data_IF_919577040709
#
_entry.id   IF_919577040709
#
_cell.length_a   1.000
_cell.length_b   1.000
_cell.length_c   1.000
_cell.angle_alpha   90.00
_cell.angle_beta   90.00
_cell.angle_gamma   90.00
#
_symmetry.space_group_name_H-M   'P 1'
#
loop_
_entity.id
_entity.type
_entity.pdbx_description
1 polymer ?
#
# COMPACT_ATOMS: atom_id res chain seq x y z
N UNK A 1 13.04 -14.00 57.91
CA UNK A 1 13.83 -13.70 56.59
C UNK A 1 13.69 -14.72 55.60
N UNK A 2 14.28 -15.98 55.73
CA UNK A 2 14.27 -17.21 54.69
C UNK A 2 12.80 -17.25 53.98
N UNK A 3 11.93 -16.71 54.34
CA UNK A 3 10.86 -16.95 53.42
C UNK A 3 10.56 -16.19 52.78
N UNK A 4 10.68 -15.12 53.35
CA UNK A 4 10.56 -13.89 52.00
C UNK A 4 11.76 -13.91 50.87
N UNK A 5 12.91 -14.27 51.12
CA UNK A 5 13.75 -14.53 50.07
C UNK A 5 13.27 -15.42 48.98
N UNK A 6 12.62 -16.87 49.28
CA UNK A 6 12.29 -17.53 48.38
C UNK A 6 10.91 -17.34 47.60
N UNK A 7 10.35 -16.39 48.23
CA UNK A 7 9.20 -15.44 47.34
C UNK A 7 9.55 -14.53 46.48
N UNK A 8 10.70 -14.02 46.86
CA UNK A 8 11.19 -12.87 45.92
C UNK A 8 12.16 -13.85 44.66
N UNK A 9 12.60 -14.98 44.67
CA UNK A 9 13.16 -15.36 43.86
C UNK A 9 12.07 -16.34 42.68
N UNK A 10 11.00 -16.60 43.28
CA UNK A 10 9.60 -16.98 42.56
C UNK A 10 9.51 -16.12 41.76
N UNK A 11 8.98 -14.77 42.33
CA UNK A 11 8.81 -13.51 42.03
C UNK A 11 9.81 -13.49 40.36
N UNK A 12 11.05 -13.59 40.69
CA UNK A 12 12.24 -13.08 40.23
C UNK A 12 11.83 -14.08 38.70
N UNK A 13 11.49 -15.08 39.07
CA UNK A 13 11.68 -16.23 37.66
C UNK A 13 10.52 -16.33 36.94
N UNK A 14 9.56 -16.21 37.79
CA UNK A 14 8.20 -15.22 36.78
C UNK A 14 8.27 -14.51 36.10
N UNK A 15 9.01 -13.11 36.53
CA UNK A 15 9.03 -11.78 35.31
C UNK A 15 10.30 -12.23 34.66
N UNK A 16 11.42 -13.51 34.83
CA UNK A 16 11.95 -13.55 33.79
C UNK A 16 11.32 -14.88 32.83
N UNK A 17 9.98 -15.32 32.72
CA UNK A 17 9.78 -16.01 31.99
C UNK A 17 8.82 -15.13 31.02
N UNK A 18 8.05 -14.08 31.51
CA UNK A 18 7.49 -13.08 30.34
C UNK A 18 7.77 -12.82 28.95
N UNK A 19 7.11 -13.55 27.92
CA UNK A 19 6.86 -13.39 26.71
C UNK A 19 7.99 -12.87 26.01
N UNK A 20 9.19 -13.69 25.59
CA UNK A 20 10.06 -13.18 24.35
C UNK A 20 9.04 -13.05 23.29
N UNK A 21 8.10 -12.62 22.80
CA UNK A 21 8.12 -11.70 21.22
C UNK A 21 9.23 -11.31 21.04
N UNK A 22 9.77 -11.96 20.19
CA UNK A 22 11.24 -11.18 19.62
C UNK A 22 10.56 -9.95 19.60
N UNK A 23 11.48 -8.92 19.62
CA UNK A 23 10.63 -7.76 18.90
C UNK A 23 11.07 -7.79 17.56
N UNK A 24 10.57 -6.92 16.68
CA UNK A 24 10.11 -6.29 15.13
C UNK A 24 11.96 -5.90 14.94
N UNK A 25 12.46 -7.02 14.21
CA UNK A 25 14.14 -5.83 13.49
C UNK A 25 13.94 -4.68 12.85
N UNK A 26 12.79 -4.50 11.91
CA UNK A 26 12.45 -3.24 11.22
C UNK A 26 10.83 -2.27 11.77
N UNK A 27 10.19 -1.83 11.85
CA UNK A 27 8.96 -1.25 11.99
C UNK A 27 9.17 -0.17 11.18
N UNK A 28 8.51 -0.77 9.58
CA UNK A 28 8.32 0.76 8.70
C UNK A 28 7.10 0.85 8.68
N UNK A 29 7.11 2.64 8.85
CA UNK A 29 5.82 3.41 8.77
C UNK A 29 5.70 3.67 7.50
N UNK A 30 4.23 3.47 7.34
CA UNK A 30 3.41 3.73 5.57
C UNK A 30 2.76 4.85 5.93
N UNK A 31 2.99 6.04 5.37
CA UNK A 31 1.50 6.92 5.19
C UNK A 31 1.17 7.28 4.06
N UNK A 32 0.12 7.21 3.39
CA UNK A 32 -1.08 7.23 2.01
C UNK A 32 -1.49 8.23 2.25
N UNK A 33 -1.79 8.69 0.97
CA UNK A 33 -2.63 10.17 0.73
C UNK A 33 -3.86 9.92 0.27
N UNK A 34 -4.49 8.99 0.20
CA UNK A 34 -5.91 8.56 0.21
C UNK A 34 -6.02 6.93 0.08
N UNK A 35 -7.41 6.47 0.62
CA UNK A 35 -7.63 4.70 0.31
C UNK A 35 -8.66 4.74 -0.92
N UNK A 36 -8.03 3.89 -1.75
CA UNK A 36 -8.30 3.60 -3.35
C UNK A 36 -8.09 1.93 -3.48
N UNK A 37 -8.48 1.43 -4.13
CA UNK A 37 -8.35 0.45 -4.97
C UNK A 37 -6.75 0.04 -5.22
N UNK A 38 -6.39 1.34 -6.11
CA UNK A 38 -4.98 1.57 -6.20
C UNK A 38 -3.84 0.89 -4.90
N UNK A 39 -3.91 2.09 -3.58
CA UNK A 39 -3.39 1.43 -2.67
C UNK A 39 -3.68 0.59 -2.03
N UNK A 40 -4.82 0.09 -2.27
CA UNK A 40 -5.31 -1.41 -1.62
C UNK A 40 -4.40 -2.54 -2.30
N UNK A 41 -4.26 -2.66 -3.52
CA UNK A 41 -3.15 -3.06 -3.93
C UNK A 41 -1.96 -3.18 -3.99
N UNK A 42 -1.19 -2.23 -3.58
CA UNK A 42 -0.28 -1.85 -3.07
C UNK A 42 -0.07 -1.96 -1.84
N UNK A 43 -0.86 -1.83 -0.69
CA UNK A 43 -0.61 -2.21 0.60
C UNK A 43 -0.84 -4.01 0.67
N UNK A 44 -1.41 -4.42 -0.66
CA UNK A 44 -1.27 -5.88 -0.07
C UNK A 44 0.01 -6.37 -0.79
N UNK A 45 0.73 -5.61 -2.00
CA UNK A 45 1.72 -5.85 -2.19
C UNK A 45 2.82 -6.04 -1.11
N UNK A 46 2.97 -4.66 -0.42
CA UNK A 46 3.86 -4.49 0.92
C UNK A 46 3.53 -5.22 1.67
N UNK A 47 2.45 -5.82 2.05
CA UNK A 47 2.33 -6.68 3.46
C UNK A 47 2.72 -8.22 2.58
N UNK A 48 2.38 -8.61 1.53
CA UNK A 48 3.10 -9.39 1.33
C UNK A 48 4.78 -10.03 1.15
N UNK A 49 4.96 -8.68 0.77
CA UNK A 49 6.47 -9.12 0.61
C UNK A 49 7.10 -8.58 2.02
N UNK A 50 6.70 -8.51 3.13
CA UNK A 50 7.13 -8.07 4.55
C UNK A 50 7.15 -9.26 4.99
N UNK A 51 5.66 -10.04 4.58
CA UNK A 51 6.28 -11.56 5.31
C UNK A 51 6.82 -12.35 4.96
N UNK A 52 7.50 -12.04 3.79
CA UNK A 52 9.07 -13.30 3.21
C UNK A 52 10.25 -12.96 4.48
N UNK A 53 10.43 -11.90 4.98
CA UNK A 53 11.30 -10.78 5.61
C UNK A 53 11.38 -11.16 7.45
N UNK A 54 12.01 -11.64 8.39
CA UNK A 54 11.72 -12.26 9.44
C UNK A 54 11.85 -10.95 10.17
N UNK A 55 11.04 -10.56 10.89
CA UNK A 55 11.32 -9.24 12.16
C UNK A 55 10.60 -7.60 11.06
N UNK A 56 10.00 -7.96 10.23
CA UNK A 56 9.32 -6.52 9.60
C UNK A 56 8.10 -6.32 9.91
N UNK A 57 7.59 -5.39 10.66
CA UNK A 57 6.14 -4.51 11.07
C UNK A 57 5.90 -3.56 10.07
N UNK A 58 4.61 -3.59 9.47
CA UNK A 58 4.35 -2.50 8.84
C UNK A 58 3.36 -1.54 9.64
N UNK A 59 3.26 -0.39 9.73
CA UNK A 59 2.67 0.63 10.56
C UNK A 59 1.62 1.79 9.45
N UNK A 60 0.71 1.35 9.49
CA UNK A 60 -0.09 1.68 7.70
C UNK A 60 -1.15 3.27 8.39
N UNK A 61 -0.92 4.57 7.68
CA UNK A 61 -1.86 5.38 7.87
C UNK A 61 -2.44 6.34 7.21
N UNK A 62 -3.61 6.30 6.84
CA UNK A 62 -4.10 6.69 5.69
C UNK A 62 -4.74 8.45 6.34
N UNK A 63 -4.32 9.05 5.17
CA UNK A 63 -4.72 10.27 4.95
C UNK A 63 -6.69 11.00 4.82
N UNK A 64 -6.67 9.89 4.32
CA UNK A 64 -8.12 10.23 3.38
C UNK A 64 -8.02 11.60 2.84
N UNK A 65 -7.41 11.82 1.61
CA UNK A 65 -7.03 13.26 1.28
C UNK A 65 -6.77 14.35 1.83
N UNK A 66 -7.03 13.83 2.96
CA UNK A 66 -6.63 15.32 3.77
C UNK A 66 -4.96 16.03 4.30
N UNK A 67 -4.38 16.91 3.93
CA UNK A 67 -2.55 17.00 3.64
C UNK A 67 -2.73 17.21 5.25
N UNK A 68 -3.41 18.02 5.94
CA UNK A 68 -3.06 18.14 7.41
C UNK A 68 -2.88 17.22 8.45
N UNK A 69 -3.78 16.01 8.15
CA UNK A 69 -4.18 14.45 8.06
C UNK A 69 -3.36 13.87 8.16
N UNK A 70 -2.23 14.20 7.22
CA UNK A 70 -0.90 13.25 6.81
C UNK A 70 -0.03 14.02 7.74
N UNK A 71 0.17 15.06 7.39
CA UNK A 71 1.28 15.80 8.36
C UNK A 71 1.33 15.33 9.49
N UNK A 72 0.36 15.23 10.28
CA UNK A 72 -0.51 15.05 12.16
C UNK A 72 0.40 13.05 11.56
N UNK A 73 0.22 12.44 11.18
CA UNK A 73 -0.07 10.91 11.18
C UNK A 73 1.68 10.69 10.75
N UNK A 74 2.19 11.31 9.76
CA UNK A 74 3.67 11.20 9.65
C UNK A 74 4.57 11.44 11.13
N UNK A 75 4.20 12.61 11.91
CA UNK A 75 4.61 12.68 13.06
C UNK A 75 4.41 11.69 13.80
N UNK A 76 2.69 11.09 14.19
CA UNK A 76 2.84 10.15 14.99
C UNK A 76 3.39 8.85 14.99
N UNK A 77 3.55 8.66 12.97
CA UNK A 77 4.29 7.07 13.32
C UNK A 77 5.50 7.52 13.42
N UNK A 78 6.46 8.53 13.22
CA UNK A 78 7.90 8.83 13.95
C UNK A 78 7.91 9.03 15.34
N UNK A 79 6.54 9.49 15.83
CA UNK A 79 7.32 9.22 17.62
C UNK A 79 6.78 8.04 17.75
N UNK A 80 6.28 6.81 17.43
CA UNK A 80 5.97 5.52 17.62
C UNK A 80 6.87 4.75 17.26
N UNK A 81 8.35 5.31 16.82
CA UNK A 81 9.42 4.25 17.08
C UNK A 81 9.87 3.70 15.43
N UNK A 82 9.28 4.62 14.10
CA UNK A 82 9.72 3.73 13.20
C UNK A 82 10.91 3.64 13.23
N UNK A 83 11.57 2.52 12.23
CA UNK A 83 12.88 2.86 11.62
C UNK A 83 12.87 3.52 10.11
N UNK A 84 12.24 3.56 9.38
CA UNK A 84 12.15 4.28 7.80
C UNK A 84 10.58 4.65 7.97
N UNK A 85 10.42 5.27 7.18
CA UNK A 85 8.92 5.85 6.33
C UNK A 85 8.74 5.78 4.98
N UNK A 86 7.50 5.12 4.72
CA UNK A 86 7.28 5.24 3.11
C UNK A 86 6.29 5.98 3.29
N UNK A 87 6.28 7.59 2.13
CA UNK A 87 5.43 8.19 2.32
C UNK A 87 4.49 8.55 1.28
N UNK A 88 3.77 8.09 0.40
CA UNK A 88 2.99 9.09 -0.85
C UNK A 88 2.29 10.43 -0.32
N UNK A 89 2.86 11.05 -0.70
CA UNK A 89 2.88 13.11 -0.69
C UNK A 89 1.07 12.71 -0.91
N UNK A 90 0.54 13.95 -0.06
CA UNK A 90 -0.97 14.07 -0.90
C UNK A 90 -1.00 15.27 -1.68
N UNK A 91 -0.27 16.28 -1.47
CA UNK A 91 0.08 17.54 -2.61
C UNK A 91 1.64 17.73 -1.94
N UNK A 92 2.06 18.54 -3.11
CA UNK A 92 3.63 18.68 -3.22
C UNK A 92 4.07 19.35 -2.02
N UNK A 93 3.91 20.45 -1.46
CA UNK A 93 4.01 21.24 -0.55
C UNK A 93 3.58 21.08 0.57
N UNK A 94 2.55 20.58 1.00
CA UNK A 94 1.50 20.24 1.80
C UNK A 94 2.67 18.97 2.84
N UNK A 95 2.64 18.03 2.50
CA UNK A 95 3.61 16.68 3.61
C UNK A 95 4.95 17.64 3.13
N UNK A 96 5.67 17.99 2.65
CA UNK A 96 7.17 18.50 2.77
C UNK A 96 7.83 18.74 3.93
N UNK A 97 6.82 19.56 5.08
CA UNK A 97 7.19 20.13 6.44
C UNK A 97 7.59 18.76 7.42
N UNK A 98 6.26 17.75 6.97
CA UNK A 98 6.41 16.82 7.81
C UNK A 98 7.57 15.54 7.25
N UNK A 99 7.88 15.56 6.02
CA UNK A 99 8.99 14.89 5.91
C UNK A 99 10.18 15.38 6.19
N UNK A 100 10.53 16.47 6.19
CA UNK A 100 11.70 16.91 6.53
C UNK A 100 11.42 16.85 8.08
N UNK A 101 10.97 16.77 8.88
CA UNK A 101 10.93 16.75 10.61
C UNK A 101 11.32 15.14 10.89
N UNK A 102 10.53 14.54 9.65
CA UNK A 102 11.26 13.09 10.14
C UNK A 102 12.39 12.76 9.18
N UNK A 103 12.78 12.76 8.38
CA UNK A 103 14.10 12.55 7.99
C UNK A 103 15.65 13.47 8.86
N UNK A 104 15.35 14.91 9.91
CA UNK A 104 15.93 15.84 10.45
C UNK A 104 16.04 15.27 11.51
N UNK A 105 15.32 13.74 12.24
CA UNK A 105 15.16 13.08 13.38
C UNK A 105 16.04 11.95 12.73
N UNK A 106 16.51 11.27 11.50
CA UNK A 106 17.63 10.55 11.14
C UNK A 106 16.59 9.90 10.64
N UNK A 107 15.23 9.75 10.48
CA UNK A 107 14.40 8.20 9.91
C UNK A 107 14.94 8.30 8.41
N UNK A 108 15.15 7.23 7.79
CA UNK A 108 15.15 7.43 6.73
C UNK A 108 13.77 7.26 5.95
N UNK A 109 13.81 8.12 4.69
CA UNK A 109 12.35 8.48 3.95
C UNK A 109 12.17 7.90 2.97
N UNK A 110 11.60 6.97 2.23
CA UNK A 110 11.30 6.86 0.95
C UNK A 110 9.71 7.59 0.73
N UNK A 111 9.90 8.42 -0.72
CA UNK A 111 9.06 8.94 -0.97
C UNK A 111 8.28 8.61 -2.57
N UNK A 112 7.25 8.04 -2.71
CA UNK A 112 6.25 7.02 -3.56
C UNK A 112 5.36 8.08 -4.27
N UNK A 113 5.15 7.21 -5.34
CA UNK A 113 4.43 7.92 -6.47
C UNK A 113 4.90 9.73 -6.97
N UNK A 114 4.02 9.93 -5.72
CA UNK A 114 4.16 11.49 -5.94
C UNK A 114 4.92 12.43 -5.82
N UNK A 115 5.54 13.77 -6.41
CA UNK A 115 7.05 14.32 -6.22
C UNK A 115 6.66 15.17 -4.61
N UNK A 116 7.32 15.93 -4.03
CA UNK A 116 7.32 16.49 -2.86
C UNK A 116 8.65 17.85 -3.30
N UNK A 117 8.10 19.14 -2.36
CA UNK A 117 8.79 20.03 -2.75
C UNK A 117 10.40 19.66 -1.66
N UNK A 118 9.58 19.00 -0.81
CA UNK A 118 11.28 18.56 0.10
C UNK A 118 12.43 17.64 -0.71
N UNK A 119 13.83 18.43 -0.22
CA UNK A 119 14.86 17.67 -0.78
C UNK A 119 15.37 16.33 0.14
N UNK A 120 14.63 16.38 1.22
CA UNK A 120 15.27 15.42 2.70
C UNK A 120 14.69 14.22 2.28
N UNK A 121 14.79 13.63 1.44
CA UNK A 121 14.48 11.98 1.26
C UNK A 121 15.62 11.06 0.73
N UNK A 122 15.54 10.25 1.42
CA UNK A 122 16.22 9.00 1.13
C UNK A 122 16.43 8.12 -0.16
N UNK A 123 15.32 8.30 -0.72
CA UNK A 123 14.82 7.77 -1.90
C UNK A 123 13.56 7.92 -2.65
N UNK A 124 13.34 8.28 -3.86
CA UNK A 124 12.55 8.63 -4.43
C UNK A 124 12.11 7.32 -5.68
N UNK A 125 10.75 6.99 -5.47
CA UNK A 125 10.32 5.71 -6.28
C UNK A 125 8.97 6.09 -7.14
N UNK A 126 8.94 6.17 -8.43
CA UNK A 126 7.60 6.43 -9.45
C UNK A 126 7.55 6.10 -10.41
N UNK A 127 6.48 6.51 -11.70
CA UNK A 127 6.13 5.93 -12.63
C UNK A 127 6.27 7.26 -13.51
N UNK A 128 6.40 7.52 -14.50
CA UNK A 128 6.46 8.99 -15.38
C UNK A 128 5.22 8.74 -16.11
N UNK A 129 4.37 10.21 -14.66
CA UNK A 129 3.12 10.32 -15.75
C UNK A 129 2.81 11.04 -16.76
N UNK A 130 3.66 11.95 -16.83
CA UNK A 130 3.88 12.39 -18.12
C UNK A 130 3.51 11.98 -19.38
N UNK A 131 5.05 10.93 -19.44
CA UNK A 131 4.93 9.46 -20.83
C UNK A 131 3.27 9.35 -20.79
N UNK A 132 2.45 8.43 -19.34
CA UNK A 132 1.48 7.81 -19.51
C UNK A 132 0.80 8.84 -19.95
N UNK A 133 0.39 10.13 -20.01
CA UNK A 133 -0.51 11.29 -20.70
C UNK A 133 -0.31 11.32 -22.28
N UNK A 134 1.31 11.75 -22.56
CA UNK A 134 1.70 11.47 -24.22
C UNK A 134 1.03 10.33 -24.91
N UNK A 135 1.64 9.13 -24.17
CA UNK A 135 1.49 8.05 -24.78
C UNK A 135 -0.16 7.92 -25.17
N UNK A 136 -0.57 8.02 -24.51
CA UNK A 136 -2.81 7.84 -24.01
C UNK A 136 -3.21 9.13 -25.68
N UNK A 137 -2.41 10.12 -25.42
CA UNK A 137 -2.81 11.12 -26.69
C UNK A 137 -2.40 10.67 -27.82
N UNK A 138 -1.29 10.37 -27.86
CA UNK A 138 -0.69 9.18 -29.08
C UNK A 138 -1.94 8.66 -29.51
N UNK A 139 -2.41 7.57 -28.79
CA UNK A 139 -3.06 6.25 -28.77
C UNK A 139 -4.57 6.68 -29.44
N UNK A 140 -5.28 7.51 -28.56
CA UNK A 140 -6.29 8.29 -29.04
C UNK A 140 -5.86 9.68 -30.62
N UNK A 141 -5.25 9.87 -30.56
CA UNK A 141 -5.19 10.29 -32.18
C UNK A 141 -5.21 9.75 -33.21
N UNK A 142 -4.19 8.31 -33.07
CA UNK A 142 -4.12 7.75 -33.76
C UNK A 142 -5.39 6.69 -34.04
N UNK A 143 -6.14 6.55 -33.33
CA UNK A 143 -7.91 5.47 -33.46
C UNK A 143 -8.72 6.31 -33.81
N UNK A 144 -8.30 7.94 -33.49
CA UNK A 144 -9.21 9.28 -34.39
C UNK A 144 -8.82 9.55 -35.61
N UNK A 145 -7.40 8.72 -36.10
CA UNK A 145 -7.66 9.51 -37.31
C UNK A 145 -6.79 10.87 -37.65
N UNK A 146 -6.69 11.85 -36.35
CA UNK A 146 -6.28 12.78 -35.77
C UNK A 146 -7.06 13.89 -35.99
N UNK A 147 -8.55 13.21 -35.82
CA UNK A 147 -9.70 14.49 -35.94
C UNK A 147 -10.87 13.92 -34.87
N UNK A 148 -11.50 14.64 -33.86
CA UNK A 148 -12.47 14.46 -33.10
C UNK A 148 -12.48 15.24 -32.03
N UNK A 149 -13.84 15.27 -31.17
CA UNK A 149 -14.10 16.06 -30.36
C UNK A 149 -13.59 14.98 -29.23
N UNK A 150 -12.56 15.52 -27.89
CA UNK A 150 -12.58 14.31 -26.85
C UNK A 150 -12.82 15.18 -25.34
N UNK A 151 -13.51 14.66 -24.91
CA UNK A 151 -13.68 14.72 -23.13
C UNK A 151 -12.61 14.15 -22.02
N UNK A 152 -12.42 15.34 -21.82
CA UNK A 152 -10.98 14.96 -20.06
C UNK A 152 -11.39 14.94 -18.98
N UNK A 153 -11.10 13.88 -18.24
CA UNK A 153 -11.72 13.91 -17.09
C UNK A 153 -10.49 13.40 -15.93
N UNK A 154 -10.20 14.51 -15.53
CA UNK A 154 -8.75 15.03 -15.10
C UNK A 154 -8.80 14.13 -13.20
N UNK A 155 -7.72 14.11 -12.97
CA UNK A 155 -7.59 13.86 -11.18
C UNK A 155 -7.87 15.33 -10.98
N UNK A 156 -7.95 15.22 -9.28
CA UNK A 156 -8.07 16.37 -8.68
C UNK A 156 -6.71 17.01 -8.90
N UNK A 157 -7.44 18.88 -8.47
CA UNK A 157 -6.73 19.93 -8.48
C UNK A 157 -5.40 19.63 -7.61
N UNK A 158 -4.53 19.99 -8.62
CA UNK A 158 -3.27 20.46 -7.06
C UNK A 158 -2.49 18.69 -6.86
N UNK A 159 -2.95 17.63 -7.63
CA UNK A 159 -2.73 16.34 -7.40
C UNK A 159 -1.18 16.43 -9.12
N UNK A 160 -0.42 15.76 -8.72
CA UNK A 160 1.20 16.18 -8.98
C UNK A 160 0.95 15.12 -10.61
N UNK A 161 0.54 13.76 -10.15
CA UNK A 161 0.09 12.74 -11.29
C UNK A 161 -0.87 13.47 -12.10
N UNK A 162 -2.20 14.18 -12.08
CA UNK A 162 -2.97 15.00 -12.61
C UNK A 162 -2.78 15.68 -13.54
N UNK A 163 -1.80 16.69 -13.08
CA UNK A 163 -0.87 17.94 -13.93
C UNK A 163 0.05 17.13 -14.66
N UNK A 164 0.95 16.09 -14.79
CA UNK A 164 2.02 15.50 -15.41
C UNK A 164 1.11 14.86 -16.87
N UNK A 165 0.06 13.98 -16.29
CA UNK A 165 -0.62 13.29 -17.37
C UNK A 165 -1.29 14.18 -18.28
N UNK A 166 -2.46 15.24 -17.78
CA UNK A 166 -3.04 16.27 -18.73
C UNK A 166 -1.61 17.21 -19.24
N UNK A 167 -0.12 17.61 -19.22
CA UNK A 167 0.74 17.93 -19.92
C UNK A 167 1.20 17.14 -20.95
N UNK A 168 1.23 16.17 -20.62
CA UNK A 168 1.99 15.13 -21.39
C UNK A 168 0.74 14.78 -22.43
N UNK A 169 -0.43 14.85 -21.99
CA UNK A 169 -1.53 14.33 -22.72
C UNK A 169 -1.64 15.57 -23.84
N UNK A 170 -1.79 16.80 -23.78
CA UNK A 170 -1.83 18.49 -24.22
C UNK A 170 -1.16 18.26 -25.30
N UNK A 171 0.39 17.88 -25.02
CA UNK A 171 1.66 17.75 -25.61
C UNK A 171 1.31 17.04 -27.01
N UNK A 172 1.41 15.66 -26.68
CA UNK A 172 0.47 14.58 -27.53
C UNK A 172 -0.33 15.34 -28.98
N UNK A 173 -1.31 15.89 -28.28
CA UNK A 173 -2.77 15.75 -29.27
C UNK A 173 -2.20 17.56 -29.98
N UNK A 174 -1.28 18.26 -29.57
CA UNK A 174 -1.03 19.63 -29.90
C UNK A 174 -0.58 19.61 -31.94
N UNK A 175 0.06 18.02 -32.17
CA UNK A 175 0.48 17.92 -33.37
C UNK A 175 -0.50 17.69 -34.51
N UNK A 176 -1.97 17.41 -33.37
CA UNK A 176 -3.53 17.18 -34.28
C UNK A 176 -4.38 18.13 -34.07
N UNK A 177 -4.63 18.89 -34.75
CA UNK A 177 -5.25 20.29 -34.76
C UNK A 177 -6.49 20.22 -34.95
N UNK A 178 -7.19 19.04 -35.79
CA UNK A 178 -8.25 18.34 -35.69
C UNK A 178 -9.13 18.03 -34.77
N UNK A 179 -8.06 17.40 -33.79
CA UNK A 179 -8.25 16.80 -32.20
C UNK A 179 -8.77 18.33 -31.54
N UNK A 180 -9.83 18.23 -30.97
CA UNK A 180 -10.17 19.22 -29.75
C UNK A 180 -11.21 18.61 -28.57
N UNK A 181 -10.16 18.70 -27.47
CA UNK A 181 -10.92 18.79 -26.06
C UNK A 181 -11.90 19.66 -26.30
N UNK A 182 -13.23 19.51 -26.00
CA UNK A 182 -14.50 20.05 -25.92
C UNK A 182 -15.06 20.07 -24.67
N UNK A 183 -14.37 19.18 -23.55
CA UNK A 183 -14.78 19.53 -21.84
C UNK A 183 -13.35 19.15 -21.09
N UNK A 184 -12.75 19.90 -20.08
CA UNK A 184 -12.39 19.49 -19.57
C UNK A 184 -12.95 19.68 -17.86
N UNK A 185 -12.84 18.25 -17.23
CA UNK A 185 -13.75 17.85 -16.20
C UNK A 185 -12.84 17.19 -15.08
N UNK A 186 -12.89 18.39 -14.11
CA UNK A 186 -12.30 17.88 -12.51
C UNK A 186 -13.15 16.82 -12.05
N UNK A 187 -12.13 15.84 -11.82
CA UNK A 187 -12.40 14.46 -11.27
C UNK A 187 -12.18 14.51 -9.39
N UNK A 188 -12.06 13.42 -8.88
CA UNK A 188 -11.56 13.02 -7.46
C UNK A 188 -11.02 11.89 -7.58
N UNK A 189 -10.74 11.13 -8.69
CA UNK A 189 -10.11 9.86 -8.75
C UNK A 189 -11.30 8.30 -8.86
N UNK A 190 -12.59 9.53 -8.28
CA UNK A 190 -13.65 8.01 -8.43
C UNK A 190 -14.75 8.01 -9.74
N UNK A 191 -14.73 6.83 -9.57
CA UNK A 191 -15.94 6.52 -10.91
C UNK A 191 -17.09 7.11 -10.58
N UNK A 192 -17.89 7.73 -9.40
CA UNK A 192 -19.36 8.08 -9.46
C UNK A 192 -19.35 9.67 -9.63
N UNK A 193 -17.68 10.32 -8.97
CA UNK A 193 -17.55 11.88 -9.45
C UNK A 193 -17.72 11.77 -11.00
N UNK A 194 -16.85 11.44 -11.62
CA UNK A 194 -16.99 11.40 -13.17
C UNK A 194 -18.23 11.08 -13.67
N UNK A 195 -18.92 10.17 -13.32
CA UNK A 195 -20.07 9.71 -13.85
C UNK A 195 -21.25 10.62 -13.50
N UNK A 196 -21.31 11.32 -12.32
CA UNK A 196 -21.87 12.36 -11.85
C UNK A 196 -21.32 13.85 -12.68
N UNK A 197 -20.75 14.13 -13.03
CA UNK A 197 -20.06 15.31 -13.65
C UNK A 197 -20.40 15.33 -15.11
N UNK A 198 -19.54 14.19 -15.80
CA UNK A 198 -20.39 13.76 -17.15
C UNK A 198 -21.72 13.89 -17.84
N UNK A 199 -22.47 13.16 -16.64
CA UNK A 199 -23.90 12.98 -16.68
C UNK A 199 -24.50 14.26 -16.83
N UNK A 200 -24.03 15.39 -16.15
CA UNK A 200 -24.25 16.78 -16.28
C UNK A 200 -23.85 17.91 -17.31
N UNK A 201 -22.71 17.52 -17.64
CA UNK A 201 -22.20 18.49 -18.62
C UNK A 201 -23.23 18.60 -19.64
N UNK A 202 -23.39 19.77 -19.94
CA UNK A 202 -24.53 20.13 -20.92
C UNK A 202 -24.22 20.29 -22.99
N UNK A 203 -23.15 19.81 -23.13
CA UNK A 203 -22.68 19.53 -24.53
C UNK A 203 -23.53 18.18 -24.92
N UNK A 204 -23.69 18.01 -26.32
CA UNK A 204 -24.17 16.47 -26.85
C UNK A 204 -22.79 15.62 -27.19
N UNK A 205 -23.40 14.24 -26.32
CA UNK A 205 -22.44 13.43 -25.92
C UNK A 205 -22.19 12.60 -27.02
N UNK A 206 -23.43 12.72 -28.17
CA UNK A 206 -23.06 12.01 -29.40
C UNK A 206 -22.18 12.73 -30.31
N UNK A 207 -21.64 14.14 -30.03
CA UNK A 207 -20.45 14.64 -30.89
C UNK A 207 -19.43 14.31 -30.18
N UNK A 208 -19.08 13.10 -29.25
CA UNK A 208 -17.73 12.88 -28.39
C UNK A 208 -17.05 11.98 -29.51
N UNK A 209 -16.28 12.00 -29.50
CA UNK A 209 -15.21 10.63 -30.39
C UNK A 209 -14.63 9.85 -29.44
N UNK A 210 -13.69 10.37 -28.59
CA UNK A 210 -13.16 9.53 -27.22
C UNK A 210 -13.62 10.20 -26.02
N UNK A 211 -13.24 9.32 -24.64
CA UNK A 211 -13.11 10.16 -23.57
C UNK A 211 -11.58 9.50 -23.09
N UNK A 212 -10.97 10.39 -22.33
CA UNK A 212 -9.49 10.49 -21.45
C UNK A 212 -9.59 10.64 -20.30
N UNK A 213 -10.03 9.68 -19.37
CA UNK A 213 -9.76 9.21 -17.99
C UNK A 213 -8.75 9.58 -17.40
N UNK A 214 -8.06 10.10 -16.55
CA UNK A 214 -6.86 10.25 -15.74
C UNK A 214 -6.60 9.23 -15.61
N UNK A 215 -7.68 8.32 -14.56
CA UNK A 215 -7.72 7.00 -14.64
C UNK A 215 -8.84 5.91 -15.10
N UNK A 216 -8.86 4.98 -14.86
CA UNK A 216 -9.69 3.65 -15.39
C UNK A 216 -11.04 4.10 -14.62
N UNK A 217 -11.39 4.53 -13.43
CA UNK A 217 -12.50 4.59 -12.98
C UNK A 217 -13.24 5.76 -13.45
N UNK A 218 -12.43 7.15 -13.57
CA UNK A 218 -12.77 8.04 -14.34
C UNK A 218 -13.35 7.61 -15.41
N UNK A 219 -12.65 6.92 -16.54
CA UNK A 219 -12.94 6.63 -17.63
C UNK A 219 -14.86 5.69 -17.67
N UNK A 220 -14.81 4.92 -16.62
CA UNK A 220 -15.95 4.15 -16.83
C UNK A 220 -17.32 4.55 -16.27
N UNK A 221 -16.59 5.93 -15.25
CA UNK A 221 -17.80 6.60 -14.59
C UNK A 221 -18.13 7.22 -15.86
N UNK A 222 -17.46 7.96 -17.01
CA UNK A 222 -17.86 8.54 -17.91
C UNK A 222 -18.46 7.90 -18.79
N UNK A 223 -18.08 6.43 -19.43
CA UNK A 223 -19.30 5.24 -19.89
C UNK A 223 -20.68 5.24 -19.62
N UNK A 224 -20.62 4.86 -17.90
CA UNK A 224 -21.98 4.89 -17.19
C UNK A 224 -22.65 6.03 -17.58
N UNK A 225 -22.26 7.71 -17.43
CA UNK A 225 -22.93 8.65 -17.93
C UNK A 225 -23.30 8.36 -19.70
N UNK A 226 -22.68 8.06 -20.20
CA UNK A 226 -23.15 7.74 -22.13
C UNK A 226 -24.01 7.17 -21.77
N UNK A 227 -23.75 6.04 -21.21
CA UNK A 227 -24.84 4.75 -21.75
C UNK A 227 -26.00 5.15 -20.77
N UNK A 228 -26.74 5.81 -19.70
CA UNK A 228 -27.27 5.92 -18.90
C UNK A 228 -27.94 7.32 -19.86
N UNK A 229 -27.45 8.36 -20.51
CA UNK A 229 -27.99 9.30 -21.64
C UNK A 229 -28.58 8.71 -23.11
N UNK A 230 -27.89 7.59 -22.93
CA UNK A 230 -28.84 6.51 -24.25
C UNK A 230 -27.56 6.98 -25.52
N UNK A 231 -26.58 7.93 -25.35
CA UNK A 231 -25.73 8.47 -26.47
C UNK A 231 -24.44 7.13 -26.87
N UNK A 232 -24.14 7.83 -28.05
CA UNK A 232 -22.78 7.08 -28.79
C UNK A 232 -21.66 6.46 -27.78
N UNK A 233 -21.73 5.59 -27.39
CA UNK A 233 -19.96 4.88 -26.92
C UNK A 233 -18.78 5.36 -27.74
N UNK A 234 -18.34 6.75 -26.86
CA UNK A 234 -16.94 6.85 -27.41
C UNK A 234 -16.41 6.09 -27.28
N UNK A 235 -14.67 6.02 -27.82
CA UNK A 235 -13.57 5.53 -27.40
C UNK A 235 -13.46 5.70 -26.18
N UNK A 236 -13.08 4.73 -25.48
CA UNK A 236 -12.93 4.79 -23.71
C UNK A 236 -11.47 4.42 -23.35
N UNK A 237 -10.71 5.56 -22.65
CA UNK A 237 -9.53 4.94 -22.30
C UNK A 237 -9.23 5.85 -21.35
N UNK A 238 -8.06 4.93 -20.26
CA UNK A 238 -7.89 5.05 -18.70
C UNK A 238 -6.44 4.95 -18.26
N UNK A 239 -6.24 5.39 -17.35
CA UNK A 239 -4.50 4.82 -16.64
C UNK A 239 -4.81 3.79 -15.45
N UNK A 240 -4.19 3.14 -15.34
CA UNK A 240 -3.98 2.44 -13.47
C UNK A 240 -3.40 0.88 -14.47
N UNK A 241 -4.86 0.60 -14.88
CA UNK A 241 -4.56 -0.49 -15.23
C UNK A 241 -4.22 -2.05 -14.45
N UNK A 242 -4.86 -2.01 -13.61
CA UNK A 242 -4.73 -2.33 -12.32
C UNK A 242 -5.30 -4.18 -12.81
N UNK A 243 -4.55 -5.27 -12.06
CA UNK A 243 -5.52 -6.66 -12.09
C UNK A 243 -6.31 -6.69 -11.82
N UNK A 244 -7.15 -8.24 -11.41
CA UNK A 244 -8.18 -8.39 -10.73
C UNK A 244 -9.43 -8.05 -12.08
N UNK A 245 -10.37 -8.63 -11.19
CA UNK A 245 -11.76 -8.13 -12.09
C UNK A 245 -12.10 -6.97 -12.49
N UNK A 246 -12.00 -6.43 -11.55
CA UNK A 246 -12.39 -4.98 -10.95
C UNK A 246 -11.40 -3.60 -11.77
N UNK A 247 -9.69 -4.16 -12.50
CA UNK A 247 -9.06 -3.67 -12.79
C UNK A 247 -9.23 -3.10 -14.15
N UNK A 248 -8.35 -2.52 -14.90
CA UNK A 248 -8.28 -1.80 -16.11
C UNK A 248 -7.94 -2.89 -17.21
N UNK A 249 -6.83 -3.83 -16.55
CA UNK A 249 -6.45 -5.04 -17.69
C UNK A 249 -7.92 -5.90 -17.86
N UNK A 250 -8.60 -6.36 -17.19
CA UNK A 250 -9.87 -7.13 -17.53
C UNK A 250 -11.37 -5.72 -18.17
N UNK A 251 -11.25 -4.75 -17.35
CA UNK A 251 -12.14 -3.95 -18.46
C UNK A 251 -11.86 -3.32 -19.94
N UNK A 252 -10.46 -3.32 -19.98
CA UNK A 252 -10.18 -3.44 -21.38
C UNK A 252 -10.51 -5.11 -22.28
N UNK A 253 -9.75 -5.99 -21.88
CA UNK A 253 -10.21 -7.20 -22.48
C UNK A 253 -12.06 -7.50 -22.16
N UNK A 254 -12.50 -7.20 -21.80
CA UNK A 254 -14.31 -7.32 -21.58
C UNK A 254 -14.56 -6.37 -22.65
N UNK A 255 -14.25 -5.33 -23.21
CA UNK A 255 -14.19 -4.04 -24.30
C UNK A 255 -15.25 -2.83 -23.16
N UNK A 256 -15.03 -2.42 -22.22
CA UNK A 256 -15.43 -1.82 -21.25
C UNK A 256 -14.70 -0.21 -21.44
N UNK A 257 -13.32 -0.63 -21.51
CA UNK A 257 -12.35 0.21 -22.46
C UNK A 257 -11.79 -0.02 -23.40
N UNK A 258 -11.24 0.90 -24.02
CA UNK A 258 -10.56 0.32 -25.41
C UNK A 258 -8.80 0.36 -25.18
N UNK A 259 -8.83 1.24 -23.83
CA UNK A 259 -7.14 1.11 -23.61
C UNK A 259 -7.06 1.45 -21.97
N UNK A 260 -6.05 1.06 -21.46
CA UNK A 260 -5.79 1.59 -20.17
C UNK A 260 -4.25 1.70 -20.30
N UNK A 261 -3.34 2.28 -19.60
CA UNK A 261 -1.80 2.29 -19.18
C UNK A 261 -1.56 1.76 -18.00
N UNK A 262 -0.62 0.73 -17.88
CA UNK A 262 0.05 0.41 -16.76
C UNK A 262 0.48 1.14 -15.82
N UNK A 263 0.41 2.13 -14.57
CA UNK A 263 0.42 2.63 -13.62
C UNK A 263 1.24 1.62 -12.51
N UNK A 264 2.09 1.39 -12.27
CA UNK A 264 2.51 0.18 -11.44
C UNK A 264 2.32 0.62 -9.63
N UNK A 265 1.89 -0.34 -8.89
CA UNK A 265 1.78 -0.33 -7.68
C UNK A 265 3.03 -0.48 -7.04
N UNK A 266 3.60 -1.76 -7.11
CA UNK A 266 5.45 -2.23 -6.76
C UNK A 266 5.33 -1.83 -5.49
N UNK A 267 4.28 -2.09 -4.67
CA UNK A 267 4.59 -2.14 -3.09
C UNK A 267 5.63 -3.47 -2.40
N UNK A 268 5.90 -4.24 -3.21
CA UNK A 268 7.02 -5.15 -2.94
C UNK A 268 8.21 -4.35 -3.46
N UNK A 269 8.71 -3.98 -4.42
CA UNK A 269 9.75 -2.97 -4.66
C UNK A 269 10.36 -1.87 -3.21
N UNK A 270 8.80 -1.22 -2.88
CA UNK A 270 9.13 -0.44 -2.05
C UNK A 270 9.85 -1.00 -0.48
N UNK A 271 9.00 -2.27 -0.11
CA UNK A 271 9.73 -3.02 1.10
C UNK A 271 11.08 -3.72 0.78
N UNK A 272 11.53 -4.29 -0.73
CA UNK A 272 13.01 -4.48 -0.75
C UNK A 272 13.75 -2.88 -0.74
N UNK A 273 13.22 -2.15 -1.30
CA UNK A 273 13.95 -1.15 -1.17
C UNK A 273 14.23 -0.22 0.47
N UNK A 274 13.10 -0.60 1.16
CA UNK A 274 13.05 0.21 2.80
C UNK A 274 14.14 -1.15 3.41
N UNK A 275 14.23 -2.67 3.38
CA UNK A 275 14.97 -3.22 3.94
C UNK A 275 16.66 -2.98 3.29
N UNK A 276 17.28 -2.86 2.28
CA UNK A 276 18.25 -2.58 1.89
C UNK A 276 18.37 -1.29 2.03
N UNK A 277 17.85 -0.36 2.67
CA UNK A 277 18.24 0.72 3.18
C UNK A 277 18.56 1.02 4.52
N UNK A 278 17.45 -0.01 5.35
CA UNK A 278 17.74 -0.47 6.43
C UNK A 278 19.30 -1.51 7.07
N UNK A 279 19.38 -2.28 5.87
CA UNK A 279 20.65 -3.10 6.18
C UNK A 279 22.42 -2.51 5.68
N UNK A 280 21.81 -1.39 5.43
CA UNK A 280 23.17 -0.62 4.62
C UNK A 280 23.60 -0.32 3.11
N UNK A 281 22.93 -1.50 2.48
CA UNK A 281 23.19 -2.00 0.82
C UNK A 281 23.10 -0.87 0.13
N UNK A 282 23.79 -1.17 -1.41
CA UNK A 282 23.48 0.07 -2.34
C UNK A 282 21.98 -0.09 -2.40
N UNK A 283 21.63 0.79 -2.52
CA UNK A 283 20.49 1.69 -3.43
C UNK A 283 20.60 2.58 -4.41
N UNK A 284 18.94 2.51 -5.46
CA UNK A 284 19.33 4.18 -6.39
C UNK A 284 18.47 5.04 -5.18
N UNK A 285 19.16 6.56 -5.72
CA UNK A 285 18.46 7.68 -5.03
C UNK A 285 16.94 7.29 -6.10
N UNK A 286 17.27 7.53 -7.10
CA UNK A 286 15.81 7.53 -7.95
C UNK A 286 15.44 6.26 -8.96
N UNK A 287 14.28 5.88 -9.03
CA UNK A 287 13.98 4.59 -9.58
C UNK A 287 12.59 5.18 -10.29
N UNK A 288 12.64 5.21 -11.61
CA UNK A 288 11.08 5.27 -12.12
C UNK A 288 10.94 3.35 -12.96
N UNK A 289 9.78 3.03 -12.44
CA UNK A 289 9.07 2.22 -12.77
C UNK A 289 8.31 2.10 -14.43
N UNK A 290 8.80 0.72 -14.63
CA UNK A 290 8.49 0.85 -16.24
C UNK A 290 6.43 0.25 -16.11
N UNK A 291 6.34 0.95 -17.28
CA UNK A 291 5.08 1.12 -17.53
C UNK A 291 4.38 0.56 -19.19
N UNK A 292 3.10 0.37 -18.92
CA UNK A 292 3.05 -0.25 -21.00
C UNK A 292 1.43 0.07 -21.14
N UNK A 293 1.38 0.37 -22.38
CA UNK A 293 0.12 0.50 -22.84
C UNK A 293 -0.50 -1.28 -22.81
N UNK A 294 -2.32 -0.78 -22.28
CA UNK A 294 -3.18 -1.95 -22.52
C UNK A 294 -4.22 -1.72 -23.72
N UNK A 295 -4.04 -2.22 -24.67
CA UNK A 295 -5.10 -2.43 -25.75
C UNK A 295 -6.08 -3.60 -25.72
N UNK A 296 -7.09 -4.35 -26.48
CA UNK A 296 -7.54 -5.40 -27.26
C UNK A 296 -6.36 -6.11 -27.32
N UNK A 297 -5.53 -5.89 -28.19
CA UNK A 297 -4.66 -6.85 -28.73
C UNK A 297 -3.94 -7.43 -27.85
N UNK A 298 -3.53 -7.04 -26.73
CA UNK A 298 -2.30 -7.69 -25.48
C UNK A 298 -3.11 -7.81 -24.48
N UNK A 299 -4.55 -7.17 -23.85
CA UNK A 299 -5.12 -7.30 -22.99
C UNK A 299 -5.59 -9.05 -22.47
N UNK A 300 -5.72 -9.43 -23.21
CA UNK A 300 -5.82 -10.89 -23.14
C UNK A 300 -5.04 -11.41 -22.23
N UNK A 301 -3.68 -11.57 -22.77
CA UNK A 301 -2.38 -12.08 -22.02
C UNK A 301 -2.44 -11.56 -20.62
N UNK A 302 -2.29 -9.84 -21.00
CA UNK A 302 -1.89 -9.60 -19.74
C UNK A 302 -2.85 -10.03 -18.46
N UNK A 303 -4.48 -9.77 -18.74
CA UNK A 303 -5.39 -10.42 -17.71
C UNK A 303 -4.72 -11.86 -17.31
N UNK A 304 -4.59 -12.88 -18.48
CA UNK A 304 -4.35 -14.26 -17.66
C UNK A 304 -2.94 -14.69 -17.28
N UNK A 305 -1.91 -13.25 -17.16
CA UNK A 305 -0.84 -13.34 -16.38
C UNK A 305 -1.01 -12.64 -14.92
N UNK A 306 -1.88 -11.47 -15.03
CA UNK A 306 -2.20 -10.62 -13.81
C UNK A 306 -2.82 -11.91 -12.82
N UNK A 307 -4.13 -12.38 -13.23
CA UNK A 307 -4.73 -13.46 -12.80
C UNK A 307 -4.09 -14.91 -12.01
N UNK A 308 -3.18 -15.05 -13.24
CA UNK A 308 -2.34 -15.87 -12.27
C UNK A 308 -1.17 -15.72 -10.90
N UNK A 309 -0.54 -14.21 -11.06
CA UNK A 309 -0.17 -13.53 -10.31
C UNK A 309 -1.22 -13.85 -8.56
N UNK A 310 -1.99 -13.27 -9.10
CA UNK A 310 -3.28 -12.92 -8.05
C UNK A 310 -3.44 -14.20 -6.81
N UNK A 311 -3.48 -15.06 -8.03
CA UNK A 311 -3.59 -16.64 -7.85
C UNK A 311 -2.73 -16.84 -6.61
N UNK A 312 -1.43 -16.66 -7.22
CA UNK A 312 -0.25 -17.36 -6.48
C UNK A 312 -0.08 -16.73 -5.13
N UNK A 313 -0.24 -14.97 -5.38
CA UNK A 313 -0.17 -14.11 -4.29
C UNK A 313 -1.32 -14.64 -3.35
N UNK A 314 -2.52 -15.01 -3.25
CA UNK A 314 -3.45 -15.41 -2.72
C UNK A 314 -3.04 -16.72 -1.62
N UNK A 315 -2.03 -17.56 -2.57
CA UNK A 315 -2.26 -19.25 -2.54
C UNK A 315 -0.76 -18.80 -0.89
N UNK A 316 -0.05 -17.95 -1.48
CA UNK A 316 1.15 -17.92 -0.63
C UNK A 316 1.02 -17.40 0.78
N UNK A 317 -0.22 -16.23 0.48
CA UNK A 317 -0.77 -15.51 1.96
C UNK A 317 -1.63 -16.70 2.65
N UNK A 318 -2.05 -17.36 2.44
CA UNK A 318 -2.84 -19.07 3.05
C UNK A 318 -1.57 -19.66 3.23
N UNK A 319 -0.65 -19.79 3.00
CA UNK A 319 0.19 -20.78 2.85
C UNK A 319 1.37 -20.09 4.20
N UNK A 320 1.63 -18.90 4.08
CA UNK A 320 2.09 -17.79 5.44
C UNK A 320 1.19 -17.80 6.58
N UNK A 321 -0.57 -17.62 6.29
CA UNK A 321 -0.84 -18.26 7.63
C UNK A 321 -1.43 -18.75 8.08
N UNK A 322 -1.10 -20.73 7.38
CA UNK A 322 -0.89 -21.55 8.04
C UNK A 322 0.17 -21.64 9.52
N UNK A 323 1.36 -21.04 8.30
CA UNK A 323 3.00 -21.18 9.26
C UNK A 323 2.71 -20.84 10.24
N UNK A 324 2.48 -19.15 10.53
CA UNK A 324 2.08 -18.51 11.60
C UNK A 324 1.30 -19.03 12.30
N UNK A 325 0.26 -19.61 11.91
CA UNK A 325 -0.82 -20.37 13.22
C UNK A 325 0.15 -21.48 13.69
N UNK A 326 0.99 -22.18 13.17
CA UNK A 326 1.72 -23.38 13.32
C UNK A 326 3.05 -22.47 14.46
N UNK A 327 3.63 -21.93 13.82
CA UNK A 327 4.55 -20.98 14.74
C UNK A 327 3.41 -21.14 16.21
N UNK A 328 2.56 -20.12 15.98
CA UNK A 328 1.83 -20.15 17.77
C UNK A 328 1.41 -20.96 18.48
N UNK A 329 0.99 -22.26 17.95
CA UNK A 329 0.80 -23.49 18.60
C UNK A 329 2.06 -24.01 18.87
N UNK A 330 3.01 -24.06 18.55
CA UNK A 330 4.45 -24.45 18.88
C UNK A 330 4.79 -24.11 20.50
N UNK A 331 4.96 -22.24 20.09
CA UNK A 331 4.75 -21.20 21.32
C UNK A 331 3.71 -21.79 22.45
N UNK A 332 2.94 -21.74 22.23
CA UNK A 332 1.85 -21.92 23.29
C UNK A 332 1.84 -23.46 24.11
N UNK A 333 2.39 -24.49 23.23
CA UNK A 333 2.85 -25.69 23.94
C UNK A 333 4.32 -25.44 24.83
N UNK A 334 4.88 -25.14 24.19
CA UNK A 334 6.65 -24.52 24.66
C UNK A 334 5.65 -23.95 26.25
N UNK A 335 5.25 -23.12 26.10
CA UNK A 335 5.00 -22.22 27.12
C UNK A 335 3.97 -23.30 28.71
N UNK A 336 3.44 -24.24 27.87
CA UNK A 336 2.57 -25.23 28.67
C UNK A 336 3.52 -26.02 29.20
N UNK A 337 4.34 -26.57 28.75
CA UNK A 337 5.22 -27.72 29.36
C UNK A 337 6.06 -26.81 30.13
N UNK A 338 7.03 -25.68 29.77
CA UNK A 338 7.41 -24.78 30.51
C UNK A 338 6.65 -24.89 31.95
N UNK A 339 5.45 -24.13 32.33
CA UNK A 339 4.27 -24.23 33.43
C UNK A 339 4.12 -25.56 33.90
N UNK A 340 4.05 -26.44 32.80
CA UNK A 340 3.87 -27.89 33.88
C UNK A 340 5.64 -28.46 34.70
N UNK A 341 6.79 -27.91 33.85
CA UNK A 341 7.51 -28.26 34.52
C UNK A 341 7.89 -27.17 36.25
N UNK A 342 7.89 -26.03 35.64
CA UNK A 342 7.62 -25.03 37.20
C UNK A 342 7.07 -25.54 38.06
N UNK A 343 5.63 -25.89 37.53
CA UNK A 343 4.79 -26.51 38.83
C UNK A 343 5.12 -28.12 39.78
N UNK A 344 5.58 -28.91 38.53
CA UNK A 344 6.42 -30.19 39.03
C UNK A 344 7.40 -29.37 40.37
N UNK A 345 8.40 -28.73 39.87
CA UNK A 345 9.55 -28.40 40.61
C UNK A 345 9.01 -28.18 42.03
N UNK A 346 7.92 -26.65 41.43
CA UNK A 346 7.14 -26.17 43.26
C UNK A 346 6.53 -27.81 44.23
N UNK A 347 6.24 -28.32 43.64
CA UNK A 347 5.72 -29.58 44.31
C UNK A 347 6.85 -30.41 45.03
N UNK A 348 7.80 -31.00 44.27
CA UNK A 348 8.71 -31.46 44.82
C UNK A 348 9.54 -30.38 46.03
N UNK A 349 9.53 -29.21 46.09
CA UNK A 349 9.87 -28.17 47.00
C UNK A 349 9.34 -28.36 47.89
N UNK A 350 7.72 -28.41 48.12
CA UNK A 350 6.96 -28.16 49.03
C UNK A 350 6.72 -29.49 49.66
N UNK A 351 7.03 -30.52 49.29
CA UNK A 351 7.08 -32.22 49.82
C UNK A 351 8.61 -32.34 50.62
N UNK A 352 9.36 -31.44 49.86
CA UNK A 352 10.68 -31.67 50.75
C UNK A 352 10.39 -30.50 52.05
N UNK A 353 10.09 -29.76 52.05
CA UNK A 353 9.74 -28.82 53.23
C UNK A 353 8.86 -29.00 54.08
N UNK A 354 7.71 -30.22 53.92
CA UNK A 354 6.88 -30.84 54.71
C UNK A 354 7.59 -32.03 55.55
N UNK A 355 8.43 -32.58 54.57
CA UNK A 355 9.25 -33.50 55.11
C UNK A 355 10.36 -32.86 56.38
N UNK A 356 11.00 -31.95 55.60
CA UNK A 356 11.90 -31.20 56.87
C UNK A 356 11.01 -30.48 58.04
N UNK A 357 10.05 -29.86 58.16
CA UNK A 357 9.41 -29.37 58.80
C UNK A 357 8.78 -30.97 59.61
N UNK A 358 8.16 -31.94 59.49
CA UNK A 358 8.45 -32.99 60.32
C UNK A 358 9.27 -33.74 60.89
N UNK A 359 10.33 -33.71 60.43
CA UNK A 359 11.51 -34.11 61.22
C UNK A 359 12.32 -33.48 62.11
N UNK A 360 11.98 -31.98 61.81
CA UNK A 360 12.00 -30.39 62.98
C UNK A 360 11.48 -31.08 63.90
N UNK A 361 9.85 -31.58 64.30
CA UNK A 361 8.68 -31.40 65.06
C UNK A 361 9.41 -32.58 65.93
N UNK A 362 9.35 -33.83 64.90
CA UNK A 362 9.86 -34.84 65.34
C UNK A 362 10.90 -34.94 66.43
N UNK A 363 12.48 -33.95 66.65
CA UNK A 363 13.37 -33.96 66.90
C UNK A 363 13.18 -32.83 67.91
N UNK A 364 12.28 -31.98 68.05
CA UNK A 364 11.87 -30.74 69.34
C UNK A 364 10.90 -31.82 70.25
N UNK A 365 9.92 -33.09 70.02
CA UNK A 365 9.43 -33.68 70.88
C UNK A 365 10.49 -34.67 71.50
N UNK A 366 11.43 -35.43 71.35
CA UNK A 366 12.42 -36.07 71.65
C UNK A 366 13.58 -35.22 72.51
N UNK A 367 13.67 -34.19 72.89
CA UNK A 367 14.50 -32.72 73.75
C UNK A 367 13.58 -32.86 74.57
N UNK A 368 12.16 -32.72 74.80
CA UNK A 368 10.49 -32.24 76.17
C UNK A 368 10.86 -33.75 76.63
#
# INVERSE_FOLDING_TARGET
MKKQSIYLLMLTVILLMGCNQDAPKYIIGVSQCSVDIWHDWQNAEMKTEANFHEGIELRFADANSDPEVQSKQIDSLVASGINLLIVTPNQLSSSSPAIDRAHDKGIPVIVFERKTESRKYTAFVSADNYEMGHMMGEYIASRLGGKGNIIEVMGPKGSKPAEERYNGFHVAIADYPDIKVVAEIEGDWTEDTAYETVKKWEGDLNTVDAVFGHNDRSALGARKAFKERGARMPLLCGIDALPGPDGGIHKVAEGQLDASYIYPTRGDELIKLAIAILDGDRYPKETMLSSALVTHDNAMVLQLGSDEVVRMTQNLNKLQAKANGYKQQIATQQTVWILVGVSAVLLLLSIVLAILYFRSKRLAQKQS
#
